data_IF_223393940697
#
_entry.id   IF_223393940697
#
_cell.length_a   1.000
_cell.length_b   1.000
_cell.length_c   1.000
_cell.angle_alpha   90.00
_cell.angle_beta   90.00
_cell.angle_gamma   90.00
#
_symmetry.space_group_name_H-M   'P 1'
#
loop_
_entity.id
_entity.type
_entity.pdbx_description
1 polymer ?
#
# COMPACT_ATOMS: atom_id res chain seq x y z
N UNK A 1 24.05 6.87 3.88
CA UNK A 1 22.51 7.43 3.11
C UNK A 1 21.26 7.72 4.07
N UNK A 2 21.12 8.64 3.95
CA UNK A 2 19.76 9.74 4.33
C UNK A 2 18.90 9.99 3.31
N UNK A 3 18.14 8.71 3.58
CA UNK A 3 16.71 8.50 2.64
C UNK A 3 15.85 9.14 4.10
N UNK A 4 15.40 9.76 3.66
CA UNK A 4 14.37 10.80 4.08
C UNK A 4 12.66 10.15 4.05
N UNK A 5 12.55 9.49 3.39
CA UNK A 5 11.34 8.29 3.01
C UNK A 5 11.24 7.00 2.16
N UNK A 6 10.66 5.83 2.70
CA UNK A 6 10.68 4.82 2.37
C UNK A 6 9.39 4.76 1.64
N UNK A 7 9.61 4.53 0.56
CA UNK A 7 8.25 4.20 -0.03
C UNK A 7 8.24 2.80 -0.86
N UNK A 8 7.17 1.96 0.02
CA UNK A 8 6.62 1.12 -0.34
C UNK A 8 5.45 0.78 -1.06
N UNK A 9 5.62 -0.01 -2.56
CA UNK A 9 4.78 0.71 -4.04
C UNK A 9 4.36 -0.79 -4.67
N UNK A 10 4.35 -1.71 -3.32
CA UNK A 10 3.34 -2.92 -3.76
C UNK A 10 3.82 -4.37 -4.22
N UNK A 11 3.63 -5.37 -4.37
CA UNK A 11 1.95 -5.49 -4.64
C UNK A 11 1.30 -6.10 -3.14
N UNK A 12 0.23 -6.55 -2.98
CA UNK A 12 -0.96 -6.82 -1.83
C UNK A 12 0.35 -7.56 -0.99
N UNK A 13 1.11 -8.56 -1.26
CA UNK A 13 1.63 -9.42 -0.15
C UNK A 13 3.13 -8.22 0.22
N UNK A 14 3.77 -7.39 -0.55
CA UNK A 14 4.45 -6.31 0.53
C UNK A 14 3.78 -5.66 0.96
N UNK A 15 2.39 -5.10 0.86
CA UNK A 15 1.49 -4.06 1.71
C UNK A 15 1.45 -4.35 2.71
N UNK A 16 0.70 -6.22 3.14
CA UNK A 16 0.29 -6.57 4.19
C UNK A 16 1.37 -6.86 4.95
N UNK A 17 2.72 -7.07 5.03
CA UNK A 17 4.21 -7.37 5.18
C UNK A 17 4.76 -5.62 5.70
N UNK A 18 4.08 -4.69 5.00
CA UNK A 18 4.72 -3.30 5.68
C UNK A 18 3.68 -2.69 6.47
N UNK A 19 2.49 -2.59 6.25
CA UNK A 19 1.42 -1.95 6.96
C UNK A 19 1.60 -1.60 8.14
N UNK A 20 1.69 -2.42 9.07
CA UNK A 20 2.05 -2.54 10.58
C UNK A 20 3.90 -1.51 10.83
N UNK A 21 3.99 -1.28 10.00
CA UNK A 21 5.24 -0.51 9.76
C UNK A 21 5.52 0.51 9.16
N UNK A 22 4.61 0.99 8.08
CA UNK A 22 3.95 2.34 7.70
C UNK A 22 3.84 3.29 8.56
N UNK A 23 4.34 4.57 8.74
CA UNK A 23 4.18 6.06 9.17
C UNK A 23 2.74 6.59 8.25
N UNK A 24 3.22 6.32 7.07
CA UNK A 24 1.90 7.21 6.05
C UNK A 24 1.40 6.21 4.95
N UNK A 25 0.06 6.54 4.42
CA UNK A 25 -0.26 6.05 3.54
C UNK A 25 -0.43 7.17 2.37
N UNK A 26 0.05 6.95 0.82
CA UNK A 26 -0.49 7.97 -0.12
C UNK A 26 -1.44 6.66 -0.97
N UNK A 27 -2.61 7.08 -0.75
CA UNK A 27 -3.53 6.56 -1.85
C UNK A 27 -4.24 7.34 -2.52
N UNK A 28 -4.66 6.78 -3.65
CA UNK A 28 -5.44 6.95 -4.71
C UNK A 28 -6.94 6.31 -4.51
N UNK A 29 -7.92 7.18 -4.50
CA UNK A 29 -9.00 6.64 -4.30
C UNK A 29 -9.64 6.67 -5.74
N UNK A 30 -9.78 5.48 -6.41
CA UNK A 30 -10.64 5.54 -8.25
C UNK A 30 -11.99 5.10 -7.61
N UNK A 31 -12.74 5.88 -8.38
CA UNK A 31 -14.24 6.09 -8.22
C UNK A 31 -14.63 4.68 -9.30
N UNK A 32 -14.26 3.48 -9.15
CA UNK A 32 -14.69 2.15 -10.26
C UNK A 32 -15.19 1.05 -9.86
N UNK A 33 -16.01 0.33 -10.10
CA UNK A 33 -16.08 -1.12 -9.98
C UNK A 33 -15.97 -1.85 -10.85
N UNK A 34 -14.77 -2.80 -10.70
CA UNK A 34 -14.43 -3.76 -11.24
C UNK A 34 -13.75 -4.93 -10.63
N UNK A 35 -14.29 -6.00 -11.06
CA UNK A 35 -13.35 -7.25 -10.18
C UNK A 35 -11.84 -6.86 -10.03
N UNK A 36 -11.49 -7.93 -8.87
CA UNK A 36 -10.00 -7.21 -8.73
C UNK A 36 -9.52 -9.07 -8.11
N UNK A 37 -8.72 -9.50 -8.36
CA UNK A 37 -8.39 -10.48 -7.45
C UNK A 37 -7.20 -10.72 -6.27
N UNK A 38 -6.64 -9.16 -6.79
CA UNK A 38 -6.12 -8.38 -5.25
C UNK A 38 -6.20 -7.44 -4.44
N UNK A 39 -6.44 -7.14 -3.31
CA UNK A 39 -6.50 -6.71 -2.00
C UNK A 39 -5.64 -5.37 -1.78
N UNK A 40 -5.98 -4.53 -1.46
CA UNK A 40 -5.17 -3.70 -0.32
C UNK A 40 -5.61 -4.46 1.52
N UNK A 41 -4.45 -4.35 1.96
CA UNK A 41 -4.53 -5.53 3.37
C UNK A 41 -5.59 -4.66 4.36
N UNK A 42 -6.63 -5.42 4.53
CA UNK A 42 -7.41 -4.79 6.15
C UNK A 42 -6.57 -3.77 7.00
N UNK A 43 -6.95 -2.72 7.74
CA UNK A 43 -6.03 -1.62 8.93
C UNK A 43 -7.01 -2.90 10.03
#
# INVERSE_FOLDING_TARGET
MNTEEIFIIGGSQVYAQAIDKADKLYLTLIEDQQEGDTFFPCL
#
